data_IF_122675453903
#
_entry.id   IF_122675453903
#
_cell.length_a   1.000
_cell.length_b   1.000
_cell.length_c   1.000
_cell.angle_alpha   90.00
_cell.angle_beta   90.00
_cell.angle_gamma   90.00
#
_symmetry.space_group_name_H-M   'P 1'
#
loop_
_entity.id
_entity.type
_entity.pdbx_description
1 polymer ?
#
# COMPACT_ATOMS: atom_id res chain seq x y z
N UNK A 1 -26.48 2.33 9.18
CA UNK A 1 -25.89 0.82 9.01
C UNK A 1 -26.24 1.10 7.13
N UNK A 2 -25.02 0.63 6.50
CA UNK A 2 -25.37 0.78 4.67
C UNK A 2 -25.73 -0.91 4.84
N UNK A 3 -27.18 -1.29 3.72
CA UNK A 3 -26.83 -2.74 3.24
C UNK A 3 -26.53 -3.08 2.45
N UNK A 4 -26.57 -3.95 2.06
CA UNK A 4 -25.70 -5.29 1.13
C UNK A 4 -27.14 -6.64 0.47
N UNK A 5 -27.15 -5.78 -0.64
CA UNK A 5 -27.77 -7.35 -1.25
C UNK A 5 -26.81 -8.06 -2.15
N UNK A 6 -26.58 -9.31 -1.51
CA UNK A 6 -25.50 -10.64 -1.76
C UNK A 6 -27.14 -11.35 -2.15
N UNK A 7 -26.31 -12.25 -3.49
CA UNK A 7 -26.76 -13.38 -3.91
C UNK A 7 -27.20 -14.81 -2.94
N UNK A 8 -28.24 -15.07 -2.53
CA UNK A 8 -28.27 -16.27 -1.87
C UNK A 8 -27.19 -17.45 -2.10
N UNK A 9 -26.45 -17.52 -2.94
CA UNK A 9 -25.23 -18.49 -3.14
C UNK A 9 -24.54 -17.66 -1.81
N UNK A 10 -23.78 -16.64 -2.73
CA UNK A 10 -22.92 -15.79 -2.35
C UNK A 10 -23.06 -15.82 -0.84
N UNK A 11 -24.23 -15.23 0.21
CA UNK A 11 -24.33 -15.45 1.41
C UNK A 11 -24.23 -16.54 2.34
N UNK A 12 -24.42 -17.71 1.84
CA UNK A 12 -24.32 -19.26 2.12
C UNK A 12 -22.65 -19.34 1.99
N UNK A 13 -22.17 -19.10 1.44
CA UNK A 13 -20.65 -19.91 1.22
C UNK A 13 -19.92 -18.57 2.26
N UNK A 14 -20.21 -17.17 2.57
CA UNK A 14 -19.55 -16.04 3.59
C UNK A 14 -20.10 -17.23 4.99
N UNK A 15 -21.31 -17.12 4.98
CA UNK A 15 -21.61 -17.83 6.36
C UNK A 15 -20.60 -18.99 6.63
N UNK A 16 -20.45 -19.80 6.22
CA UNK A 16 -19.52 -21.27 6.18
C UNK A 16 -18.11 -20.60 5.98
N UNK A 17 -17.77 -19.85 5.35
CA UNK A 17 -16.43 -18.88 5.98
C UNK A 17 -16.18 -18.64 7.14
N UNK A 18 -17.08 -17.73 7.40
CA UNK A 18 -17.24 -17.13 8.63
C UNK A 18 -16.89 -18.25 10.03
N UNK A 19 -18.33 -19.06 9.75
CA UNK A 19 -17.86 -20.20 10.34
C UNK A 19 -16.68 -21.23 10.93
N UNK A 20 -16.10 -21.27 9.67
CA UNK A 20 -14.84 -21.76 9.44
C UNK A 20 -13.68 -21.17 10.80
N UNK A 21 -13.96 -20.10 10.70
CA UNK A 21 -12.84 -18.86 11.08
C UNK A 21 -13.25 -18.54 12.45
N UNK A 22 -14.37 -18.92 12.70
CA UNK A 22 -15.12 -18.86 13.99
C UNK A 22 -14.76 -17.24 14.50
N UNK A 23 -15.61 -16.76 13.38
CA UNK A 23 -16.49 -14.79 13.86
C UNK A 23 -17.47 -15.14 12.90
N UNK A 24 -18.04 -13.47 13.63
CA UNK A 24 -19.75 -13.40 12.73
C UNK A 24 -19.50 -12.83 11.67
N UNK A 25 -20.94 -13.07 10.63
CA UNK A 25 -20.55 -12.58 9.27
C UNK A 25 -20.50 -11.62 8.92
N UNK A 26 -20.58 -10.28 9.94
CA UNK A 26 -20.55 -9.12 9.69
C UNK A 26 -18.77 -9.23 10.17
N UNK A 27 -18.41 -9.09 10.95
CA UNK A 27 -16.60 -9.29 10.84
C UNK A 27 -16.02 -10.00 9.96
N UNK A 28 -16.31 -10.80 9.45
CA UNK A 28 -15.93 -12.16 8.60
C UNK A 28 -15.57 -10.58 7.00
N UNK A 29 -16.99 -9.81 6.99
CA UNK A 29 -17.45 -9.11 5.79
C UNK A 29 -16.58 -7.89 5.81
N UNK A 30 -16.29 -7.48 7.10
CA UNK A 30 -15.79 -5.93 7.28
C UNK A 30 -13.92 -6.35 6.98
N UNK A 31 -13.35 -7.06 7.47
CA UNK A 31 -12.04 -7.76 7.30
C UNK A 31 -11.83 -7.94 5.68
N UNK A 32 -12.31 -9.06 5.46
CA UNK A 32 -12.57 -8.85 3.60
C UNK A 32 -12.79 -7.18 3.15
N UNK A 33 -13.80 -6.53 3.01
CA UNK A 33 -13.84 -5.61 2.57
C UNK A 33 -12.53 -4.77 2.57
N UNK A 34 -12.33 -4.44 4.43
CA UNK A 34 -10.79 -4.29 4.42
C UNK A 34 -9.64 -4.28 3.80
N UNK A 35 -9.35 -5.24 3.88
CA UNK A 35 -8.26 -6.17 3.05
C UNK A 35 -8.45 -5.83 1.34
N UNK A 36 -9.42 -5.93 1.19
CA UNK A 36 -9.71 -5.62 -0.48
C UNK A 36 -9.47 -4.00 -0.75
N UNK A 37 -10.07 -2.78 -0.23
CA UNK A 37 -10.02 -1.55 -0.33
C UNK A 37 -8.36 -1.27 -0.03
N UNK A 38 -7.63 -1.89 1.23
CA UNK A 38 -5.91 -1.44 1.06
C UNK A 38 -5.68 -2.17 -0.29
N UNK A 39 -5.47 -3.02 -0.68
CA UNK A 39 -4.74 -3.69 -1.80
C UNK A 39 -5.52 -3.32 -2.97
N UNK A 40 -6.68 -2.50 -3.11
CA UNK A 40 -7.29 -1.94 -3.89
C UNK A 40 -6.44 -0.62 -4.53
N UNK A 41 -6.22 0.45 -3.19
CA UNK A 41 -5.80 1.41 -3.09
C UNK A 41 -4.32 1.34 -3.18
N UNK A 42 -3.71 0.45 -2.94
CA UNK A 42 -2.16 0.56 -2.49
C UNK A 42 -1.85 0.00 -4.04
N UNK A 43 -2.33 -0.90 -4.64
CA UNK A 43 -2.12 -1.20 -5.83
C UNK A 43 -1.92 0.28 -7.02
N UNK A 44 -3.04 1.21 -6.61
CA UNK A 44 -2.75 2.42 -6.91
C UNK A 44 -1.48 3.39 -7.34
N UNK A 45 -0.93 3.19 -6.26
CA UNK A 45 0.39 3.98 -5.51
C UNK A 45 1.73 4.18 -6.08
N UNK A 46 1.89 2.83 -7.15
CA UNK A 46 2.50 2.70 -7.45
C UNK A 46 3.34 3.03 -9.22
N UNK A 47 2.47 2.53 -9.63
CA UNK A 47 2.59 1.91 -11.08
C UNK A 47 2.38 3.23 -12.14
N UNK A 48 2.01 4.07 -11.66
CA UNK A 48 1.81 5.62 -12.35
C UNK A 48 2.74 6.71 -11.56
N UNK A 49 3.75 6.21 -11.06
CA UNK A 49 4.81 7.04 -10.14
C UNK A 49 6.59 5.96 -10.23
N UNK A 50 6.21 4.83 -11.18
CA UNK A 50 7.40 3.89 -11.29
C UNK A 50 8.33 4.81 -12.35
N UNK A 51 8.34 5.51 -13.22
CA UNK A 51 9.23 6.12 -13.84
C UNK A 51 9.46 7.69 -13.22
N UNK A 52 8.84 8.50 -11.78
CA UNK A 52 9.04 9.18 -11.12
C UNK A 52 9.65 8.89 -10.09
N UNK A 53 9.52 8.01 -9.43
CA UNK A 53 9.69 7.53 -8.08
C UNK A 53 11.18 6.17 -8.45
N UNK A 54 12.04 6.55 -9.02
CA UNK A 54 13.35 5.97 -9.23
C UNK A 54 13.27 4.81 -7.97
N UNK A 55 12.99 3.64 -8.22
CA UNK A 55 13.37 2.31 -7.09
C UNK A 55 14.48 2.62 -6.17
N UNK A 56 14.12 2.67 -4.95
CA UNK A 56 14.72 2.15 -3.92
C UNK A 56 14.36 1.07 -3.13
N UNK A 57 14.84 0.11 -3.86
CA UNK A 57 14.64 -1.32 -3.49
C UNK A 57 15.93 -1.09 -2.91
N UNK A 58 16.40 -0.83 -1.33
CA UNK A 58 17.79 -0.52 -0.68
C UNK A 58 17.67 -0.98 0.87
N UNK A 59 17.55 -2.20 1.17
CA UNK A 59 18.15 -2.15 2.93
C UNK A 59 19.25 -1.37 3.18
N UNK A 60 19.78 -0.74 3.98
CA UNK A 60 20.79 0.12 4.18
C UNK A 60 22.16 -0.02 3.86
N UNK A 61 21.93 1.10 2.86
CA UNK A 61 23.59 1.52 1.92
C UNK A 61 23.16 2.53 0.95
N UNK A 62 22.57 2.86 0.80
CA UNK A 62 22.61 4.50 -0.26
C UNK A 62 22.39 5.56 0.48
N UNK A 63 22.94 6.17 1.65
CA UNK A 63 23.07 7.22 2.26
C UNK A 63 24.27 8.05 1.93
N UNK A 64 25.20 7.45 1.60
CA UNK A 64 26.93 7.94 1.82
C UNK A 64 26.74 8.85 0.44
N UNK A 65 26.73 8.82 -0.69
CA UNK A 65 26.55 9.36 -1.62
C UNK A 65 25.98 10.51 -2.18
N UNK A 66 24.38 10.64 -1.98
CA UNK A 66 23.70 11.62 -2.43
C UNK A 66 24.27 13.06 -1.23
N UNK A 67 24.78 12.50 0.10
CA UNK A 67 25.68 13.67 0.98
C UNK A 67 26.81 14.43 -0.09
N UNK A 68 27.70 13.33 -0.42
CA UNK A 68 28.69 14.52 -1.05
C UNK A 68 28.37 15.16 -2.23
N UNK A 69 27.20 14.70 -3.58
CA UNK A 69 26.97 15.17 -4.55
C UNK A 69 26.22 16.10 -4.00
N UNK A 70 25.73 16.56 -3.16
CA UNK A 70 24.71 17.51 -2.29
C UNK A 70 25.74 18.62 -1.70
N UNK A 71 26.97 18.24 -1.18
CA UNK A 71 28.25 19.27 -0.56
C UNK A 71 29.09 19.58 -1.57
N UNK A 72 28.83 19.10 -2.83
CA UNK A 72 29.56 19.12 -4.34
C UNK A 72 29.18 20.64 -4.52
N UNK A 73 27.76 20.51 -4.74
CA UNK A 73 27.15 21.13 -5.59
C UNK A 73 27.24 23.21 -4.63
N UNK A 74 26.75 22.57 -3.44
CA UNK A 74 26.79 23.66 -2.42
C UNK A 74 28.10 24.38 -2.34
N UNK A 75 29.11 23.48 -2.50
CA UNK A 75 30.43 23.97 -2.72
C UNK A 75 30.99 25.18 -3.69
N UNK A 76 30.19 24.42 -4.97
CA UNK A 76 30.20 25.20 -6.03
C UNK A 76 29.75 26.24 -6.95
N UNK A 77 28.36 26.70 -5.78
CA UNK A 77 27.66 27.95 -5.30
C UNK A 77 28.07 28.41 -4.45
N UNK A 78 29.30 28.29 -3.49
CA UNK A 78 29.70 29.08 -2.20
C UNK A 78 31.29 29.78 -3.21
N UNK A 79 31.23 29.47 -4.27
CA UNK A 79 32.56 29.91 -4.76
C UNK A 79 32.88 30.89 -5.63
N UNK A 80 31.14 30.93 -6.11
CA UNK A 80 30.53 32.52 -7.74
C UNK A 80 30.14 33.34 -6.63
N UNK A 81 30.80 33.90 -5.58
CA UNK A 81 30.50 35.16 -4.48
C UNK A 81 31.86 35.82 -4.68
#
# INVERSE_FOLDING_TARGET
MKSLRLDPELENQLQRAAAVRGESLSEFIRQAAAQRAEATLGAVDFADFDDVLGVIHGGGGRARRTGAAFTEIVAERASKQ
#
